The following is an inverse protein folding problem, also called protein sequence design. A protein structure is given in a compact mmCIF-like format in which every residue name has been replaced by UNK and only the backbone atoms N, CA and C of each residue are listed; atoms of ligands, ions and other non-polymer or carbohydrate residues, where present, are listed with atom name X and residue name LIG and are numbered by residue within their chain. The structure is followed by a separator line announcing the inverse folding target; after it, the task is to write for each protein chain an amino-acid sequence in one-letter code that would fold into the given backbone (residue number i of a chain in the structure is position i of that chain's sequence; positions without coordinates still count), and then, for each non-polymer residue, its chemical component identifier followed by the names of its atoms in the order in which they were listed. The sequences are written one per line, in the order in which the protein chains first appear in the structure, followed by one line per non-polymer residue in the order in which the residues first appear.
data_IF_256917095856
#
_entry.id   IF_256917095856
#
_cell.length_a   1.000
_cell.length_b   1.000
_cell.length_c   1.000
_cell.angle_alpha   90.00
_cell.angle_beta   90.00
_cell.angle_gamma   90.00
#
_symmetry.space_group_name_H-M   'P 1'
#
loop_
_entity.id
_entity.type
_entity.pdbx_description
1 polymer ?
#
# COMPACT_ATOMS: atom_id res chain seq x y z
N UNK A 1 2.29 -17.21 12.12
CA UNK A 1 3.36 -16.62 11.13
C UNK A 1 4.04 -15.38 11.50
N UNK A 2 5.25 -15.19 11.51
CA UNK A 2 5.98 -13.74 11.98
C UNK A 2 5.09 -12.78 11.17
N UNK A 3 4.99 -11.47 11.96
CA UNK A 3 4.58 -10.03 11.67
C UNK A 3 5.26 -9.42 10.71
N UNK A 4 5.90 -8.76 9.67
CA UNK A 4 6.36 -7.98 9.27
C UNK A 4 5.80 -6.75 8.80
N UNK A 5 6.82 -5.88 8.13
CA UNK A 5 6.72 -4.43 7.61
C UNK A 5 6.61 -5.03 6.09
N UNK A 6 5.32 -4.08 5.43
CA UNK A 6 5.58 -4.69 3.49
C UNK A 6 5.20 -3.50 3.00
N UNK A 7 6.02 -2.87 2.43
CA UNK A 7 5.44 -2.28 1.40
C UNK A 7 4.82 -2.63 -0.14
N UNK A 8 3.96 -2.18 -0.60
CA UNK A 8 3.10 -2.40 -1.97
C UNK A 8 3.43 -1.28 -2.62
N UNK A 9 4.44 -1.33 -3.69
CA UNK A 9 4.41 -0.74 -5.15
C UNK A 9 3.85 -0.91 -6.06
N UNK A 10 2.41 0.11 -6.46
CA UNK A 10 1.23 0.17 -7.41
C UNK A 10 0.33 -1.12 -6.45
N UNK A 11 -0.47 -0.17 -5.81
CA UNK A 11 -1.57 -0.24 -5.54
C UNK A 11 -2.99 -0.75 -6.06
N UNK A 12 -2.97 -0.91 -7.57
CA UNK A 12 -3.90 -1.31 -8.13
C UNK A 12 -4.94 -2.35 -7.66
N UNK A 13 -5.71 -2.85 -8.61
CA UNK A 13 -6.50 -4.24 -8.58
C UNK A 13 -5.96 -5.46 -7.78
N UNK A 14 -4.56 -5.45 -8.50
CA UNK A 14 -4.03 -6.38 -7.90
C UNK A 14 -3.39 -6.08 -6.57
N UNK A 15 -2.42 -5.05 -6.60
CA UNK A 15 -1.92 -4.58 -5.24
C UNK A 15 -2.91 -4.47 -4.23
N UNK A 16 -4.01 -3.64 -4.31
CA UNK A 16 -4.68 -3.80 -3.26
C UNK A 16 -5.57 -5.14 -2.54
N UNK A 17 -5.65 -6.02 -3.55
CA UNK A 17 -6.10 -7.74 -2.95
C UNK A 17 -5.07 -8.01 -2.35
N UNK A 18 -3.66 -7.87 -2.73
CA UNK A 18 -2.62 -8.48 -2.28
C UNK A 18 -2.80 -7.84 -0.78
N UNK A 19 -2.52 -6.28 -0.45
CA UNK A 19 -2.52 -5.52 0.77
C UNK A 19 -3.56 -5.73 1.94
N UNK A 20 -4.73 -6.77 0.89
CA UNK A 20 -6.05 -6.97 1.85
C UNK A 20 -5.42 -8.12 2.72
N UNK A 21 -5.20 -9.19 1.58
CA UNK A 21 -4.91 -10.41 1.96
C UNK A 21 -3.83 -10.76 3.34
N UNK A 22 -2.56 -9.79 3.00
CA UNK A 22 -1.38 -9.64 3.84
C UNK A 22 -1.77 -8.72 5.19
N UNK A 23 -2.58 -7.94 5.12
CA UNK A 23 -3.23 -7.58 6.19
C UNK A 23 -4.20 -8.56 7.06
N UNK A 24 -4.82 -9.02 6.75
CA UNK A 24 -6.00 -9.55 7.37
C UNK A 24 -5.03 -11.22 8.04
N UNK A 25 -3.37 -11.70 6.87
CA UNK A 25 -2.76 -12.24 7.70
C UNK A 25 -2.06 -12.05 9.10
N UNK A 26 -2.24 -10.86 9.30
CA UNK A 26 -1.68 -10.08 10.50
C UNK A 26 -0.18 -9.15 10.52
N UNK A 27 0.11 -8.95 9.06
CA UNK A 27 1.10 -8.17 8.32
C UNK A 27 0.76 -6.69 8.84
N UNK A 28 2.15 -5.94 8.89
CA UNK A 28 1.77 -3.99 9.12
C UNK A 28 2.07 -3.72 7.38
N UNK A 29 0.83 -3.26 6.61
CA UNK A 29 1.01 -3.30 5.07
C UNK A 29 0.76 -1.82 5.01
N UNK A 30 1.71 -1.55 4.04
CA UNK A 30 1.28 0.25 3.89
C UNK A 30 1.72 0.32 1.91
N UNK A 31 0.78 0.83 1.24
CA UNK A 31 0.82 0.92 -0.21
C UNK A 31 1.40 2.16 -0.91
N UNK A 32 2.12 2.22 -1.72
CA UNK A 32 2.13 3.30 -2.17
C UNK A 32 1.60 3.87 -3.59
N UNK A 33 0.88 4.79 -4.02
CA UNK A 33 -0.18 5.01 -5.06
C UNK A 33 0.26 6.60 -5.53
N UNK A 34 0.23 7.50 -6.66
CA UNK A 34 0.29 8.71 -7.16
C UNK A 34 -0.91 9.67 -6.36
N UNK A 35 -1.88 8.74 -6.81
CA UNK A 35 -3.32 9.28 -6.38
C UNK A 35 -3.85 8.22 -5.51
N UNK A 36 -4.00 8.00 -4.01
CA UNK A 36 -4.93 7.57 -2.83
C UNK A 36 -6.02 7.79 -3.39
N UNK A 37 -6.87 6.27 -3.38
CA UNK A 37 -8.67 6.79 -2.92
C UNK A 37 -8.86 7.09 -1.74
N UNK A 38 -10.01 8.77 -1.64
CA UNK A 38 -10.48 9.53 -0.59
C UNK A 38 -11.27 8.66 -0.21
N UNK A 39 -11.73 7.46 -0.14
CA UNK A 39 -12.43 6.71 0.44
C UNK A 39 -12.03 5.78 1.20
N UNK A 40 -11.94 5.36 2.57
CA UNK A 40 -10.98 4.73 3.72
C UNK A 40 -11.70 3.07 3.41
N UNK A 41 -12.35 2.84 2.47
CA UNK A 41 -13.18 1.18 2.13
C UNK A 41 -12.15 0.52 2.55
N UNK A 42 -11.05 0.74 2.21
CA UNK A 42 -10.08 -0.27 2.16
C UNK A 42 -9.12 0.16 3.62
N UNK A 43 -9.05 -0.45 4.11
CA UNK A 43 -8.17 0.04 5.96
C UNK A 43 -6.75 0.06 5.23
N UNK A 44 -6.05 0.33 4.07
CA UNK A 44 -4.60 0.46 3.87
C UNK A 44 -4.45 1.74 4.10
N UNK A 45 -3.22 2.05 4.69
CA UNK A 45 -2.76 3.04 4.99
C UNK A 45 -1.54 3.54 3.56
N UNK A 46 -2.04 4.25 3.08
CA UNK A 46 -1.16 4.71 1.05
C UNK A 46 -0.12 5.86 1.85
N UNK A 47 0.86 5.63 1.50
CA UNK A 47 1.69 6.81 0.87
C UNK A 47 1.73 7.18 -0.69
N UNK A 48 1.12 8.64 -0.43
CA UNK A 48 1.17 9.48 -2.04
C UNK A 48 2.81 9.81 -2.88
N UNK A 49 2.90 9.01 -4.12
CA UNK A 49 4.22 9.27 -4.33
C UNK A 49 4.55 8.57 -6.04
N UNK A 50 5.03 9.60 -6.83
CA UNK A 50 4.75 8.95 -7.55
C UNK A 50 6.70 8.32 -7.97
N UNK A 51 6.59 6.99 -8.39
CA UNK A 51 8.06 6.33 -8.80
C UNK A 51 9.04 6.45 -9.79
N UNK A 52 8.78 7.06 -10.67
CA UNK A 52 9.68 8.26 -11.43
C UNK A 52 9.83 9.04 -10.79
N UNK A 53 9.78 9.94 -10.09
CA UNK A 53 9.95 11.10 -9.31
C UNK A 53 10.72 10.93 -8.36
N UNK A 54 11.95 10.83 -8.48
CA UNK A 54 13.30 10.55 -6.58
C UNK A 54 12.46 11.66 -5.53
N UNK A 55 11.85 13.15 -5.48
CA UNK A 55 11.93 14.21 -5.58
C UNK A 55 10.58 13.74 -4.23
N UNK A 56 9.71 12.82 -5.03
CA UNK A 56 8.31 12.20 -4.16
C UNK A 56 8.56 11.31 -3.59
N UNK A 57 9.59 10.02 -3.10
CA UNK A 57 9.89 9.06 -2.59
C UNK A 57 10.70 9.16 -0.89
N UNK A 58 11.16 10.40 -0.76
CA UNK A 58 11.51 11.03 0.28
C UNK A 58 11.24 11.43 1.60
#
# INVERSE_FOLDING_TARGET
MQKIKILIVGCGDVGTRLATRLIQNGHDVVGLRRSPPKDTLHKIPYFAADVSSVESLS
#
